data_IF_608437122555
#
_entry.id   IF_608437122555
#
_cell.length_a   1.000
_cell.length_b   1.000
_cell.length_c   1.000
_cell.angle_alpha   90.00
_cell.angle_beta   90.00
_cell.angle_gamma   90.00
#
_symmetry.space_group_name_H-M   'P 1'
#
loop_
_entity.id
_entity.type
_entity.pdbx_description
1 polymer ?
#
# COMPACT_ATOMS: atom_id res chain seq x y z
N UNK A 1 29.45 11.04 -30.59
CA UNK A 1 28.38 12.24 -31.07
C UNK A 1 27.62 12.61 -30.00
N UNK A 2 27.44 14.05 -29.52
CA UNK A 2 27.15 14.28 -28.45
C UNK A 2 25.57 13.84 -27.63
N UNK A 3 25.73 13.63 -26.61
CA UNK A 3 24.43 13.59 -25.77
C UNK A 3 24.06 14.93 -25.16
N UNK A 4 23.14 15.32 -25.14
CA UNK A 4 22.60 16.64 -24.90
C UNK A 4 21.89 16.01 -23.60
N UNK A 5 22.50 16.55 -22.53
CA UNK A 5 21.48 16.81 -21.52
C UNK A 5 20.93 18.45 -21.42
N UNK A 6 19.87 18.39 -20.99
CA UNK A 6 19.13 20.04 -20.54
C UNK A 6 19.13 19.79 -19.03
N UNK A 7 19.89 20.94 -18.21
CA UNK A 7 19.55 21.17 -16.83
C UNK A 7 17.88 22.07 -17.11
N UNK A 8 17.27 21.74 -15.78
CA UNK A 8 16.05 22.54 -15.36
C UNK A 8 16.03 23.68 -14.54
N UNK A 9 16.26 24.78 -14.77
CA UNK A 9 16.73 25.94 -13.89
C UNK A 9 15.52 26.68 -13.45
N UNK A 10 15.29 27.13 -11.86
CA UNK A 10 14.28 27.44 -11.35
C UNK A 10 14.05 28.92 -12.11
N UNK A 11 12.30 28.96 -12.31
CA UNK A 11 12.34 30.67 -11.96
C UNK A 11 10.66 30.87 -12.13
N UNK A 12 10.38 31.22 -10.96
CA UNK A 12 9.24 31.74 -9.85
C UNK A 12 9.14 33.35 -10.12
N UNK A 13 7.60 33.63 -10.81
CA UNK A 13 7.84 35.32 -10.94
C UNK A 13 5.83 35.53 -11.05
N UNK A 14 5.23 35.25 -10.15
CA UNK A 14 4.19 36.25 -10.03
C UNK A 14 3.33 36.79 -10.50
N UNK A 15 2.09 36.69 -9.79
CA UNK A 15 0.59 38.07 -10.07
C UNK A 15 -0.05 37.49 -11.37
N UNK A 16 -1.54 36.52 -11.32
CA UNK A 16 -2.70 37.18 -11.43
C UNK A 16 -3.68 37.43 -10.38
N UNK A 17 -4.57 38.65 -10.30
CA UNK A 17 -5.70 38.78 -9.13
C UNK A 17 -7.10 38.24 -10.35
N UNK A 18 -7.27 37.37 -9.29
CA UNK A 18 -9.04 37.09 -9.65
C UNK A 18 -9.75 37.08 -8.24
N UNK A 19 -10.97 37.32 -8.44
CA UNK A 19 -12.05 37.08 -8.03
C UNK A 19 -12.90 35.94 -7.75
N UNK A 20 -12.52 34.97 -6.69
CA UNK A 20 -12.99 33.45 -6.71
C UNK A 20 -13.91 33.86 -6.16
N UNK A 21 -15.66 33.28 -6.58
CA UNK A 21 -16.89 32.68 -5.93
C UNK A 21 -16.00 31.44 -5.09
N UNK A 22 -16.14 31.76 -3.99
CA UNK A 22 -16.10 30.52 -2.96
C UNK A 22 -17.03 29.70 -3.00
N UNK A 23 -16.74 27.98 -4.19
CA UNK A 23 -17.39 27.04 -4.05
C UNK A 23 -16.60 26.04 -2.82
N UNK A 24 -16.99 26.13 -1.75
CA UNK A 24 -17.36 25.22 -0.44
C UNK A 24 -17.59 23.83 -1.28
N UNK A 25 -16.13 23.77 -1.62
CA UNK A 25 -16.41 21.85 -1.60
C UNK A 25 -15.83 21.49 -0.70
N UNK A 26 -16.62 20.82 0.15
CA UNK A 26 -16.13 20.01 1.11
C UNK A 26 -15.91 18.85 0.42
N UNK A 27 -14.48 18.70 0.32
CA UNK A 27 -13.37 17.68 -0.48
C UNK A 27 -13.16 16.83 0.93
N UNK A 28 -13.01 15.69 1.07
CA UNK A 28 -12.84 14.73 1.80
C UNK A 28 -11.25 14.58 1.87
N UNK A 29 -10.35 15.23 3.14
CA UNK A 29 -9.24 15.15 3.10
C UNK A 29 -8.47 13.81 2.97
N UNK A 30 -7.64 13.45 2.97
CA UNK A 30 -6.48 12.19 2.47
C UNK A 30 -6.31 12.19 3.88
N UNK A 31 -6.19 11.28 4.62
CA UNK A 31 -5.67 10.85 5.90
C UNK A 31 -5.35 9.87 6.53
N UNK A 32 -4.61 9.48 7.33
CA UNK A 32 -4.35 8.24 7.84
C UNK A 32 -4.78 7.80 9.11
N UNK A 33 -4.24 6.69 9.83
CA UNK A 33 -4.56 6.18 11.01
C UNK A 33 -3.40 4.84 11.35
N UNK A 34 -2.76 5.11 12.13
CA UNK A 34 -1.80 4.50 12.96
C UNK A 34 -2.14 3.61 14.20
N UNK A 35 -1.82 2.01 13.93
CA UNK A 35 -1.71 1.10 15.14
C UNK A 35 -0.46 0.69 14.97
N UNK A 36 -0.51 0.21 16.60
CA UNK A 36 0.81 -0.77 16.99
C UNK A 36 0.51 -2.06 17.49
N UNK A 37 1.19 -2.81 17.31
CA UNK A 37 0.87 -4.06 17.99
C UNK A 37 2.20 -4.52 18.65
N UNK A 38 1.58 -4.65 20.22
CA UNK A 38 3.26 -5.38 20.87
C UNK A 38 3.44 -6.97 20.42
N UNK A 39 3.23 -7.67 19.47
CA UNK A 39 3.96 -8.84 18.91
C UNK A 39 3.69 -8.06 16.96
N UNK A 40 4.62 -9.45 16.72
CA UNK A 40 5.39 -8.91 15.10
C UNK A 40 4.02 -9.57 14.17
N UNK A 41 2.93 -10.55 14.89
CA UNK A 41 1.90 -10.51 14.19
C UNK A 41 0.65 -10.40 14.40
N UNK A 42 0.80 -8.97 15.03
CA UNK A 42 -0.46 -8.62 15.78
C UNK A 42 -1.90 -8.24 14.90
N UNK A 43 -1.43 -7.90 13.49
CA UNK A 43 -2.20 -7.39 12.10
C UNK A 43 -2.24 -8.33 11.14
N UNK A 44 -1.96 -9.51 11.48
CA UNK A 44 -1.89 -10.70 10.12
C UNK A 44 -3.32 -10.71 9.34
N UNK A 45 -4.32 -10.48 10.29
CA UNK A 45 -5.92 -10.73 9.77
C UNK A 45 -5.94 -9.65 9.17
N UNK A 46 -5.42 -8.33 9.28
CA UNK A 46 -5.36 -6.93 8.58
C UNK A 46 -5.06 -6.90 6.79
N UNK A 47 -4.22 -8.04 6.98
CA UNK A 47 -3.53 -7.91 5.48
C UNK A 47 -4.34 -8.85 4.57
N UNK A 48 -4.77 -7.95 3.44
CA UNK A 48 -5.35 -8.62 1.68
C UNK A 48 -4.32 -9.55 1.27
N UNK A 49 -5.16 -10.66 1.06
CA UNK A 49 -5.03 -12.11 0.13
C UNK A 49 -5.31 -11.98 -1.27
N UNK A 50 -5.94 -10.42 -1.83
CA UNK A 50 -6.92 -10.08 -2.73
C UNK A 50 -6.80 -8.50 -3.32
N UNK A 51 -5.49 -8.07 -2.41
CA UNK A 51 -4.97 -6.17 -3.34
C UNK A 51 -4.96 -6.08 -4.81
N UNK A 52 -4.87 -4.99 -5.45
CA UNK A 52 -4.44 -4.73 -6.95
C UNK A 52 -3.06 -4.65 -7.11
N UNK A 53 -2.39 -4.68 -6.24
CA UNK A 53 -0.55 -5.22 -6.60
C UNK A 53 0.10 -6.42 -6.26
N UNK A 54 -1.22 -7.43 -5.63
CA UNK A 54 -1.14 -8.77 -6.09
C UNK A 54 -0.65 -9.54 -7.24
N UNK A 55 0.51 -9.94 -6.92
CA UNK A 55 0.74 -11.29 -8.77
C UNK A 55 1.78 -10.27 -8.89
N UNK A 56 1.86 -8.80 -8.25
CA UNK A 56 3.13 -8.11 -9.53
C UNK A 56 4.25 -7.92 -9.24
N UNK A 57 4.66 -9.27 -8.19
CA UNK A 57 5.69 -9.09 -7.32
C UNK A 57 7.15 -9.28 -8.38
N UNK A 58 7.29 -9.43 -9.53
CA UNK A 58 8.67 -9.15 -10.57
C UNK A 58 8.46 -8.01 -11.28
N UNK A 59 10.28 -7.77 -11.29
CA UNK A 59 10.70 -6.96 -13.00
C UNK A 59 9.97 -7.38 -14.21
N UNK A 60 8.89 -6.78 -14.66
CA UNK A 60 8.38 -7.18 -15.92
C UNK A 60 9.10 -6.78 -16.71
N UNK A 61 9.25 -7.87 -17.97
CA UNK A 61 10.44 -7.89 -19.01
C UNK A 61 10.29 -6.58 -20.14
N UNK A 62 9.09 -5.53 -19.62
CA UNK A 62 9.13 -4.01 -20.81
C UNK A 62 8.75 -2.76 -19.87
N UNK A 63 9.13 -1.91 -19.76
CA UNK A 63 9.16 -0.75 -18.84
C UNK A 63 7.06 -0.58 -19.46
N UNK A 64 6.25 -0.05 -18.90
CA UNK A 64 4.55 -0.32 -19.28
C UNK A 64 4.39 -1.23 -19.13
N UNK A 65 4.73 -2.59 -18.89
CA UNK A 65 4.22 -4.53 -18.92
C UNK A 65 3.92 -3.93 -16.78
N UNK A 66 2.54 -4.63 -16.93
CA UNK A 66 2.56 -4.60 -15.15
C UNK A 66 2.98 -5.52 -14.65
N UNK A 67 3.54 -5.09 -13.16
CA UNK A 67 4.52 -5.90 -12.85
C UNK A 67 5.38 -4.42 -11.55
N UNK A 68 6.62 -4.57 -11.17
CA UNK A 68 6.95 -4.24 -10.08
C UNK A 68 8.18 -3.69 -10.99
N UNK A 69 8.67 -2.19 -10.39
CA UNK A 69 10.05 -1.22 -10.96
C UNK A 69 11.06 -0.95 -10.17
N UNK A 70 12.37 -1.28 -9.88
CA UNK A 70 13.00 -0.63 -8.86
C UNK A 70 13.44 0.62 -9.65
N UNK A 71 13.11 1.84 -9.42
CA UNK A 71 12.84 3.37 -9.80
C UNK A 71 14.28 4.01 -9.69
N UNK A 72 15.31 5.03 -10.49
CA UNK A 72 15.87 5.41 -10.46
C UNK A 72 16.31 6.96 -9.10
N UNK A 73 17.21 6.60 -8.17
CA UNK A 73 17.20 6.98 -6.93
C UNK A 73 16.83 6.09 -6.12
N UNK A 74 16.42 4.94 -6.23
CA UNK A 74 16.98 3.31 -5.56
C UNK A 74 18.75 3.61 -5.13
N UNK A 75 19.05 3.29 -3.75
CA UNK A 75 20.40 3.34 -3.32
C UNK A 75 20.74 2.11 -3.31
N UNK A 76 20.22 0.65 -3.18
CA UNK A 76 20.49 -0.40 -3.67
C UNK A 76 19.90 -0.99 -2.38
N UNK A 77 18.91 -0.65 -1.55
CA UNK A 77 18.76 -1.77 -0.37
C UNK A 77 17.68 -2.73 -1.10
N UNK A 78 18.18 -4.16 -0.60
CA UNK A 78 17.64 -5.11 -0.75
C UNK A 78 16.06 -5.56 0.45
N UNK A 79 15.25 -6.23 -0.42
CA UNK A 79 14.50 -7.06 0.92
C UNK A 79 15.62 -7.83 1.82
N UNK A 80 15.11 -8.02 2.58
CA UNK A 80 15.64 -9.02 3.26
C UNK A 80 14.44 -10.15 2.74
N UNK A 81 15.33 -10.78 2.14
CA UNK A 81 14.25 -12.60 1.28
C UNK A 81 14.64 -13.52 2.01
N UNK A 82 14.07 -14.48 2.76
CA UNK A 82 14.45 -15.67 2.94
C UNK A 82 14.25 -16.80 1.92
N UNK A 83 12.80 -16.28 1.20
CA UNK A 83 12.29 -17.06 0.35
C UNK A 83 12.16 -17.22 -0.99
N UNK A 84 13.04 -17.36 -2.18
CA UNK A 84 13.37 -17.10 -3.16
C UNK A 84 11.61 -16.59 -4.15
N UNK A 85 10.75 -17.17 -3.61
CA UNK A 85 9.72 -16.80 -4.09
C UNK A 85 9.13 -15.50 -3.77
N UNK A 86 9.30 -14.60 -2.86
CA UNK A 86 9.52 -12.95 -2.56
C UNK A 86 9.54 -12.16 -3.24
N UNK A 87 10.84 -12.70 -4.81
CA UNK A 87 11.21 -11.99 -5.92
C UNK A 87 11.53 -10.29 -5.11
N UNK A 88 11.47 -9.30 -6.10
CA UNK A 88 11.86 -8.04 -6.15
C UNK A 88 11.43 -7.10 -4.82
N UNK A 89 9.97 -6.92 -4.47
CA UNK A 89 9.90 -6.61 -3.28
C UNK A 89 9.04 -7.46 -2.44
N UNK A 90 9.33 -7.78 -1.42
CA UNK A 90 8.88 -8.80 -0.70
C UNK A 90 7.66 -7.90 0.51
N UNK A 91 7.24 -7.01 -0.48
CA UNK A 91 6.09 -6.33 -0.19
C UNK A 91 4.41 -6.52 -0.24
N UNK A 92 4.42 -7.48 -1.54
CA UNK A 92 3.08 -7.72 -2.38
C UNK A 92 2.81 -9.91 -2.24
N UNK A 93 3.42 -9.99 -1.25
CA UNK A 93 2.85 -11.70 -1.71
C UNK A 93 2.06 -12.08 -0.71
N UNK A 94 0.98 -11.14 -0.66
CA UNK A 94 -0.87 -11.24 -0.24
C UNK A 94 -0.67 -12.82 0.49
N UNK A 95 0.07 -13.29 1.45
CA UNK A 95 -0.25 -14.43 1.77
C UNK A 95 0.50 -14.13 3.44
N UNK A 96 -0.45 -13.95 3.85
CA UNK A 96 -0.25 -13.17 5.60
C UNK A 96 1.35 -13.87 6.05
N UNK A 97 1.87 -12.78 7.29
CA UNK A 97 2.63 -12.94 7.63
C UNK A 97 3.87 -14.02 7.68
N UNK A 98 4.81 -13.33 6.45
CA UNK A 98 6.24 -13.50 6.35
C UNK A 98 7.02 -14.13 7.59
N UNK A 99 7.00 -15.92 7.86
CA UNK A 99 8.05 -16.27 9.27
C UNK A 99 8.92 -16.32 8.60
N UNK A 100 10.46 -14.71 8.74
CA UNK A 100 11.80 -14.74 9.16
C UNK A 100 12.09 -13.19 8.98
N UNK A 101 13.27 -12.91 8.65
CA UNK A 101 14.14 -11.92 8.41
C UNK A 101 13.84 -11.52 7.26
N UNK A 102 12.37 -10.87 7.05
CA UNK A 102 11.78 -10.21 5.67
C UNK A 102 11.58 -9.02 5.98
N UNK A 103 11.72 -8.08 4.75
CA UNK A 103 11.64 -6.80 4.66
C UNK A 103 12.92 -5.79 4.27
N UNK A 104 12.85 -4.65 4.16
CA UNK A 104 13.83 -3.55 3.38
C UNK A 104 14.84 -3.65 4.55
N UNK A 105 16.37 -4.19 4.27
CA UNK A 105 17.34 -4.09 5.57
C UNK A 105 18.35 -2.91 5.00
N UNK A 106 18.93 -2.33 5.60
CA UNK A 106 20.08 -1.27 5.31
C UNK A 106 20.96 -2.57 5.84
N UNK A 107 22.18 -3.15 5.37
CA UNK A 107 23.11 -3.35 5.72
C UNK A 107 24.38 -2.96 5.81
N UNK A 108 23.97 -1.30 5.31
CA UNK A 108 25.43 -0.41 4.83
C UNK A 108 26.47 0.13 6.45
N UNK A 109 26.47 -1.17 7.41
CA UNK A 109 26.86 -1.12 8.78
C UNK A 109 28.53 -1.33 8.61
N UNK A 110 28.60 -1.83 6.67
CA UNK A 110 30.12 -2.11 6.66
C UNK A 110 31.05 -0.61 6.16
N UNK A 111 31.94 0.12 6.48
CA UNK A 111 32.59 0.82 6.32
C UNK A 111 32.80 0.74 4.50
N UNK A 112 32.27 1.92 4.18
CA UNK A 112 32.31 2.18 3.17
C UNK A 112 31.56 2.16 1.55
N UNK A 113 30.46 1.79 2.05
CA UNK A 113 28.43 1.58 1.56
C UNK A 113 28.30 3.35 2.01
N UNK A 114 27.33 3.70 0.88
CA UNK A 114 27.09 5.03 0.52
C UNK A 114 25.80 5.57 1.97
N UNK A 115 26.08 5.63 3.10
CA UNK A 115 24.78 6.49 3.89
C UNK A 115 24.10 7.11 3.05
N UNK A 116 22.51 6.93 3.02
CA UNK A 116 21.74 7.82 2.26
C UNK A 116 21.98 9.49 2.32
N UNK A 117 22.19 9.85 1.20
CA UNK A 117 21.92 11.19 0.98
C UNK A 117 20.88 11.94 2.34
N UNK A 118 21.46 12.44 2.99
CA UNK A 118 19.81 13.10 3.79
C UNK A 118 18.54 13.88 3.23
N UNK A 119 18.03 13.36 3.23
CA UNK A 119 16.30 13.48 2.86
C UNK A 119 16.19 12.73 1.17
N UNK A 120 17.01 11.64 1.40
CA UNK A 120 16.65 10.86 -0.40
C UNK A 120 16.46 9.76 0.37
N UNK A 121 15.49 8.80 -0.30
CA UNK A 121 14.79 7.77 -0.12
C UNK A 121 15.64 6.10 0.06
N UNK A 122 15.04 5.30 0.92
CA UNK A 122 15.98 4.36 0.78
C UNK A 122 15.79 3.40 -0.06
N UNK A 123 14.71 3.31 -0.50
CA UNK A 123 14.13 2.60 -1.37
C UNK A 123 12.79 3.20 -2.00
N UNK A 124 12.90 2.63 -3.65
CA UNK A 124 11.95 3.54 -4.40
C UNK A 124 11.29 1.99 -5.19
N UNK A 125 10.10 2.07 -5.07
CA UNK A 125 9.16 1.01 -6.07
C UNK A 125 7.99 1.81 -6.73
N UNK A 126 8.09 1.39 -7.68
CA UNK A 126 6.59 1.73 -8.79
C UNK A 126 5.45 0.38 -8.85
N UNK A 127 4.76 0.60 -8.60
CA UNK A 127 4.02 -0.57 -9.61
C UNK A 127 3.14 -0.31 -10.84
N UNK A 128 3.12 -1.08 -11.56
CA UNK A 128 1.89 -1.26 -12.56
C UNK A 128 0.82 -2.21 -13.42
N UNK A 129 -0.02 -1.10 -12.76
CA UNK A 129 -1.38 -1.87 -12.33
C UNK A 129 -1.50 -2.72 -13.25
N UNK A 130 -2.37 -3.96 -13.27
CA UNK A 130 -2.89 -4.54 -14.99
C UNK A 130 -3.82 -4.20 -15.43
N UNK A 131 -4.30 -3.00 -14.92
CA UNK A 131 -5.80 -2.04 -15.44
C UNK A 131 -5.75 -0.85 -14.90
N UNK A 132 -6.42 0.10 -15.50
CA UNK A 132 -6.44 1.62 -14.64
C UNK A 132 -7.72 1.21 -13.47
N UNK A 133 -7.14 1.31 -12.08
CA UNK A 133 -8.35 1.16 -11.06
C UNK A 133 -8.38 2.12 -10.32
N UNK A 134 -9.47 2.36 -9.38
CA UNK A 134 -10.07 3.23 -8.20
C UNK A 134 -9.09 2.59 -7.49
N UNK A 135 -8.55 3.55 -6.32
CA UNK A 135 -7.76 3.26 -5.02
C UNK A 135 -8.71 3.25 -4.02
N UNK A 136 -9.27 2.60 -3.01
CA UNK A 136 -10.05 3.31 -1.83
C UNK A 136 -9.01 3.55 -0.34
N UNK A 137 -8.47 2.33 -0.48
CA UNK A 137 -7.03 2.40 0.51
C UNK A 137 -5.70 1.84 0.59
N UNK A 138 -4.83 2.76 0.87
CA UNK A 138 -3.26 2.00 0.57
C UNK A 138 -3.13 1.53 2.71
N UNK A 139 -2.80 0.54 2.54
CA UNK A 139 -2.15 -0.03 4.10
C UNK A 139 -0.41 -0.32 3.79
N UNK A 140 -0.09 0.25 4.75
CA UNK A 140 1.68 -0.14 5.04
C UNK A 140 1.73 -0.87 5.99
N UNK A 141 2.39 -2.06 6.47
CA UNK A 141 2.63 -2.63 7.59
C UNK A 141 4.49 -2.85 7.30
N UNK A 142 4.74 -2.49 8.81
CA UNK A 142 6.08 -2.30 8.96
C UNK A 142 6.34 -3.04 10.46
N UNK A 143 7.38 -3.63 10.94
CA UNK A 143 7.59 -4.27 11.92
C UNK A 143 9.18 -4.72 12.14
N UNK A 144 9.51 -5.07 13.19
CA UNK A 144 10.69 -5.82 13.81
C UNK A 144 10.80 -6.37 14.68
N UNK A 145 10.99 -8.09 14.15
CA UNK A 145 10.74 -9.60 15.33
C UNK A 145 11.86 -9.04 16.28
N UNK A 146 13.23 -8.96 16.02
CA UNK A 146 13.91 -9.24 16.64
C UNK A 146 14.35 -7.96 18.05
N UNK A 147 14.84 -7.29 17.94
CA UNK A 147 15.10 -6.21 18.50
C UNK A 147 13.85 -4.89 18.62
N UNK A 148 12.90 -4.71 18.21
CA UNK A 148 12.11 -3.68 17.71
C UNK A 148 12.34 -2.47 18.23
N UNK A 149 13.30 -1.92 17.96
CA UNK A 149 13.82 -0.68 17.58
C UNK A 149 13.31 0.18 16.77
N UNK A 150 14.10 1.34 15.98
CA UNK A 150 12.84 2.19 15.57
C UNK A 150 12.49 2.23 14.13
N UNK A 151 12.94 0.67 13.77
CA UNK A 151 12.61 0.06 12.24
C UNK A 151 11.15 -0.42 12.53
N UNK A 152 10.68 -0.34 13.55
CA UNK A 152 9.31 -0.49 13.34
C UNK A 152 7.88 -0.05 12.67
N UNK A 153 8.68 1.71 12.49
CA UNK A 153 8.55 2.89 12.64
C UNK A 153 8.15 3.11 10.69
N UNK A 154 8.10 4.09 10.24
CA UNK A 154 7.83 4.24 8.90
C UNK A 154 7.50 5.57 8.53
N UNK A 155 8.31 6.05 6.84
CA UNK A 155 8.13 7.26 6.68
C UNK A 155 8.41 7.25 4.80
N UNK A 156 7.28 7.54 4.07
CA UNK A 156 7.17 7.43 2.90
C UNK A 156 6.44 8.45 2.33
N UNK A 157 7.13 8.43 0.96
CA UNK A 157 5.97 9.25 0.36
C UNK A 157 5.34 8.69 -1.21
N UNK A 158 4.30 9.05 -1.59
CA UNK A 158 3.20 8.37 -2.33
C UNK A 158 3.04 8.94 -3.75
N UNK A 159 3.69 8.82 -4.44
CA UNK A 159 3.13 9.31 -6.33
C UNK A 159 2.01 8.32 -6.81
N UNK A 160 1.18 9.22 -7.58
CA UNK A 160 0.38 8.21 -8.30
C UNK A 160 0.32 9.04 -9.81
N UNK A 161 -0.01 7.89 -11.08
CA UNK A 161 -0.28 7.96 -12.12
C UNK A 161 -1.31 7.74 -12.78
N UNK A 162 -2.33 8.50 -13.65
CA UNK A 162 -3.21 7.82 -14.49
C UNK A 162 -3.32 8.23 -15.77
N UNK A 163 -2.05 7.79 -16.11
CA UNK A 163 -1.64 8.45 -17.80
C UNK A 163 -0.46 7.00 -18.08
N UNK A 164 -0.35 5.78 -17.90
CA UNK A 164 0.57 5.01 -18.08
C UNK A 164 1.92 5.28 -18.02
N UNK A 165 2.69 5.98 -16.08
CA UNK A 165 3.19 6.80 -16.10
C UNK A 165 4.09 7.75 -16.31
N UNK A 166 3.42 8.47 -17.27
CA UNK A 166 3.73 9.56 -18.54
C UNK A 166 4.43 10.57 -17.29
N UNK A 167 3.17 11.36 -16.58
CA UNK A 167 3.25 11.68 -15.56
C UNK A 167 2.98 11.46 -13.80
N UNK A 168 3.44 11.70 -12.34
CA UNK A 168 3.02 11.72 -11.62
C UNK A 168 2.90 12.22 -10.73
N UNK A 169 1.34 12.08 -9.81
CA UNK A 169 1.01 13.35 -9.22
C UNK A 169 1.32 12.67 -7.67
N UNK A 170 1.50 13.98 -6.63
CA UNK A 170 1.61 13.69 -5.24
C UNK A 170 0.36 13.62 -4.34
N UNK A 171 0.45 11.99 -3.68
CA UNK A 171 -0.68 11.88 -3.04
C UNK A 171 -0.13 12.32 -1.53
N UNK A 172 0.88 12.21 -1.10
CA UNK A 172 1.33 13.04 0.26
C UNK A 172 2.73 12.06 0.62
N UNK A 173 2.87 12.87 1.83
CA UNK A 173 4.03 11.80 2.94
C UNK A 173 3.21 11.44 3.98
N UNK A 174 3.47 10.54 4.46
CA UNK A 174 3.21 9.49 5.57
C UNK A 174 4.30 9.22 6.39
N UNK A 175 3.76 9.20 7.69
CA UNK A 175 4.93 8.43 8.64
C UNK A 175 3.97 8.18 9.58
N UNK A 176 3.89 7.15 10.45
CA UNK A 176 3.35 6.18 11.36
C UNK A 176 3.18 6.95 12.07
N UNK A 177 4.15 8.07 12.83
CA UNK A 177 4.44 8.34 14.13
C UNK A 177 4.82 9.81 13.72
N UNK A 178 4.30 10.96 14.70
CA UNK A 178 5.78 12.07 14.71
C UNK A 178 6.58 11.98 15.28
N UNK A 179 7.62 12.78 14.31
CA UNK A 179 9.33 12.87 14.38
C UNK A 179 9.84 12.84 15.81
N UNK A 180 10.93 11.98 16.39
CA UNK A 180 10.84 12.26 17.78
C UNK A 180 10.49 11.10 18.82
N UNK A 181 9.18 10.25 18.01
CA UNK A 181 8.30 9.02 18.87
C UNK A 181 9.28 8.24 19.16
N UNK A 182 9.34 7.74 20.75
CA UNK A 182 10.15 6.59 21.18
C UNK A 182 9.08 5.26 21.33
N UNK A 183 9.79 4.48 20.53
CA UNK A 183 9.55 3.01 21.00
C UNK A 183 10.06 2.07 22.16
N UNK A 184 10.03 2.85 23.39
CA UNK A 184 10.73 2.56 24.41
C UNK A 184 9.81 1.80 25.18
N UNK A 185 10.28 0.72 25.85
CA UNK A 185 9.68 -0.37 27.15
C UNK A 185 10.57 0.03 27.83
N UNK A 186 9.80 1.23 29.17
CA UNK A 186 11.12 1.52 30.12
C UNK A 186 11.26 0.29 31.46
N UNK A 187 12.05 -1.11 30.87
CA UNK A 187 13.14 -1.27 31.91
C UNK A 187 13.79 -3.02 31.21
N UNK A 188 14.46 -3.34 32.03
CA UNK A 188 16.02 -3.46 31.48
C UNK A 188 15.78 -4.94 31.27
N UNK A 189 14.91 -6.10 30.41
CA UNK A 189 14.97 -7.30 30.43
C UNK A 189 15.16 -7.50 29.00
N UNK A 190 15.94 -7.75 28.38
CA UNK A 190 16.63 -8.17 27.01
C UNK A 190 16.53 -7.99 25.87
N UNK A 191 17.18 -7.71 24.93
CA UNK A 191 16.40 -7.31 22.95
C UNK A 191 15.30 -7.99 22.73
N UNK A 192 14.03 -8.63 23.69
CA UNK A 192 13.06 -9.23 23.39
C UNK A 192 12.09 -8.57 24.01
N UNK A 193 11.76 -7.52 24.53
CA UNK A 193 10.47 -7.08 25.03
C UNK A 193 10.32 -5.65 24.70
N UNK A 194 9.90 -5.56 23.74
CA UNK A 194 9.48 -4.53 22.61
C UNK A 194 7.91 -3.78 23.13
N UNK A 195 7.91 -2.50 23.59
CA UNK A 195 6.59 -1.99 23.92
C UNK A 195 5.51 -1.99 22.67
N UNK A 196 5.96 -2.00 21.20
CA UNK A 196 5.61 -2.40 20.19
C UNK A 196 6.48 -3.31 19.02
N UNK A 197 6.09 -4.20 18.61
CA UNK A 197 7.21 -5.21 17.33
C UNK A 197 6.23 -4.88 15.95
N UNK A 198 5.17 -3.91 16.10
CA UNK A 198 4.67 -3.94 14.58
C UNK A 198 3.69 -2.80 14.17
N UNK A 199 3.81 -1.95 13.47
CA UNK A 199 2.74 -0.48 13.27
C UNK A 199 2.41 -0.88 12.03
N UNK A 200 0.97 -0.69 12.10
CA UNK A 200 0.09 -0.83 10.39
C UNK A 200 -0.09 0.76 10.73
N UNK A 201 0.14 0.82 8.97
CA UNK A 201 -0.54 2.84 8.64
C UNK A 201 -2.01 2.35 7.86
N UNK A 202 -3.07 2.82 7.91
CA UNK A 202 -4.05 2.82 6.67
C UNK A 202 -3.95 4.41 6.52
N UNK A 203 -3.83 4.78 5.31
CA UNK A 203 -4.09 5.76 3.99
C UNK A 203 -5.16 5.87 3.63
N UNK A 204 -6.07 6.17 3.64
CA UNK A 204 -7.60 6.77 3.08
C UNK A 204 -8.58 8.04 2.79
N UNK A 205 -9.30 8.16 2.00
CA UNK A 205 -10.54 9.55 2.02
C UNK A 205 -11.42 9.26 3.29
N UNK A 206 -11.02 10.47 4.20
CA UNK A 206 -12.70 10.09 5.29
C UNK A 206 -13.47 10.51 5.30
N UNK A 207 -13.76 11.07 4.30
CA UNK A 207 -15.38 11.31 2.94
C UNK A 207 -15.31 10.52 2.07
N UNK A 208 -14.94 9.51 1.37
CA UNK A 208 -15.12 8.83 0.52
C UNK A 208 -14.81 7.59 0.40
N UNK A 209 -15.19 6.65 -0.13
CA UNK A 209 -14.70 5.22 -0.03
C UNK A 209 -13.73 5.30 -1.61
N UNK A 210 -13.49 6.33 -2.16
CA UNK A 210 -12.33 6.22 -3.19
C UNK A 210 -11.56 7.17 -2.81
N UNK A 211 -9.90 6.81 -2.56
CA UNK A 211 -9.18 7.69 -2.40
C UNK A 211 -8.67 7.88 -3.66
N UNK A 212 -8.11 7.71 -4.38
CA UNK A 212 -7.67 8.00 -5.96
C UNK A 212 -8.36 7.39 -6.98
N UNK A 213 -8.69 7.67 -8.34
CA UNK A 213 -9.43 7.41 -9.17
C UNK A 213 -8.74 7.02 -10.63
N UNK A 214 -8.99 6.03 -11.27
CA UNK A 214 -7.88 5.66 -12.48
C UNK A 214 -6.30 5.48 -12.59
N UNK A 215 -6.37 4.86 -11.54
CA UNK A 215 -4.52 4.73 -11.04
C UNK A 215 -4.07 3.86 -11.76
N UNK A 216 -3.10 3.75 -12.81
CA UNK A 216 -2.48 3.02 -13.51
C UNK A 216 -1.17 2.86 -13.19
N UNK A 217 -0.55 3.73 -12.26
CA UNK A 217 1.00 3.12 -11.69
C UNK A 217 0.76 3.70 -9.98
N UNK A 218 1.61 3.35 -9.04
CA UNK A 218 2.04 4.16 -8.18
C UNK A 218 3.44 4.04 -7.74
N UNK A 219 4.00 4.97 -6.80
CA UNK A 219 5.48 4.73 -6.19
C UNK A 219 5.11 5.21 -5.06
N UNK A 220 5.96 4.66 -4.36
CA UNK A 220 6.57 4.04 -3.05
C UNK A 220 7.93 4.48 -2.96
N UNK A 221 7.99 5.41 -2.45
CA UNK A 221 9.20 6.21 -1.66
C UNK A 221 9.91 5.97 -0.07
N UNK A 222 10.24 5.22 0.00
CA UNK A 222 10.65 4.67 1.76
C UNK A 222 11.87 5.32 2.17
N UNK A 223 11.68 6.24 3.29
CA UNK A 223 12.76 6.94 3.61
C UNK A 223 13.39 6.25 5.06
N UNK A 224 14.53 6.67 5.34
CA UNK A 224 14.78 5.90 6.58
C UNK A 224 14.29 6.41 7.58
N UNK A 225 14.53 5.86 9.16
CA UNK A 225 13.65 6.29 9.96
C UNK A 225 14.14 6.09 11.84
N UNK A 226 15.35 5.44 12.14
CA UNK A 226 16.07 5.77 13.20
C UNK A 226 17.59 5.88 12.59
N UNK A 227 18.31 6.56 13.63
CA UNK A 227 19.59 6.93 14.01
C UNK A 227 20.64 6.98 15.31
N UNK A 228 19.73 6.03 16.44
CA UNK A 228 20.47 5.58 17.32
C UNK A 228 20.05 4.64 18.37
N UNK A 229 19.24 3.69 18.01
CA UNK A 229 19.00 2.18 18.22
C UNK A 229 18.47 2.30 19.37
N UNK A 230 18.41 3.52 19.92
CA UNK A 230 17.03 3.44 21.02
C UNK A 230 15.74 3.56 20.78
N UNK A 231 15.27 3.33 19.36
CA UNK A 231 13.75 2.50 19.05
C UNK A 231 13.50 4.27 19.09
N UNK A 232 14.08 5.30 18.66
CA UNK A 232 13.34 6.72 18.36
C UNK A 232 13.39 6.68 17.04
N UNK A 233 11.81 7.26 16.26
CA UNK A 233 12.16 7.50 14.85
C UNK A 233 12.15 9.23 15.02
N UNK A 234 13.34 8.80 13.88
CA UNK A 234 13.98 10.50 13.43
C UNK A 234 13.35 10.79 12.01
N UNK A 235 13.08 11.89 11.82
CA UNK A 235 13.09 12.07 10.51
C UNK A 235 14.89 11.89 9.54
N UNK A 236 14.14 11.81 8.26
CA UNK A 236 15.58 11.72 7.33
C UNK A 236 16.09 13.50 6.58
N UNK A 237 15.90 13.98 7.15
CA UNK A 237 16.34 15.56 6.67
C UNK A 237 17.25 15.71 8.09
N UNK A 238 18.16 16.74 7.39
CA UNK A 238 19.08 17.32 8.63
C UNK A 238 18.38 19.11 8.59
N UNK A 239 17.47 19.43 10.01
CA UNK A 239 16.99 20.23 10.09
C UNK A 239 14.99 20.06 9.55
N UNK A 240 14.83 21.16 9.04
CA UNK A 240 13.12 21.31 8.87
C UNK A 240 12.61 20.14 7.84
N UNK A 241 12.27 19.09 8.03
CA UNK A 241 11.63 17.99 6.86
C UNK A 241 9.93 19.08 5.96
N UNK A 242 11.06 19.06 4.77
CA UNK A 242 9.58 19.65 3.92
C UNK A 242 8.46 19.61 3.69
N UNK A 243 7.87 18.25 4.10
CA UNK A 243 6.86 17.62 4.26
C UNK A 243 5.98 18.45 5.39
N UNK A 244 6.75 17.82 6.71
CA UNK A 244 6.06 18.26 7.98
C UNK A 244 5.75 20.01 8.40
N UNK A 245 7.37 20.29 7.93
CA UNK A 245 7.43 22.03 8.20
C UNK A 245 8.33 21.68 9.76
N UNK A 246 8.40 20.82 10.17
CA UNK A 246 9.45 20.36 11.67
C UNK A 246 10.46 19.96 11.63
N UNK A 247 11.13 19.72 12.65
CA UNK A 247 12.09 19.98 12.79
C UNK A 247 12.52 18.84 14.04
N UNK A 248 12.97 17.74 14.57
CA UNK A 248 13.18 16.95 15.03
C UNK A 248 14.40 17.06 16.23
N UNK A 249 14.89 18.00 16.04
CA UNK A 249 16.81 18.60 16.40
C UNK A 249 17.35 16.93 16.49
N UNK A 250 17.12 15.97 15.33
CA UNK A 250 17.66 14.52 16.15
C UNK A 250 19.13 14.87 14.45
N UNK A 251 19.73 14.32 14.47
CA UNK A 251 20.35 13.85 12.95
C UNK A 251 19.79 13.10 12.34
N UNK A 252 19.58 13.36 11.16
CA UNK A 252 19.41 12.02 10.02
C UNK A 252 19.30 11.08 10.27
N UNK A 253 17.97 10.48 9.97
CA UNK A 253 17.95 8.76 10.13
C UNK A 253 18.59 8.06 8.65
N UNK A 254 19.60 6.95 9.38
CA UNK A 254 19.86 6.09 8.75
C UNK A 254 19.51 4.75 8.53
N UNK A 255 18.67 4.14 9.22
CA UNK A 255 18.11 2.90 9.07
C UNK A 255 17.15 2.65 8.49
N UNK A 256 16.99 1.87 8.00
CA UNK A 256 15.82 1.52 6.81
C UNK A 256 14.28 1.02 7.95
N UNK A 257 13.27 1.42 7.00
CA UNK A 257 11.48 0.79 7.99
C UNK A 257 11.91 -0.43 7.58
N UNK A 258 11.65 -1.54 8.23
CA UNK A 258 11.53 -2.90 8.41
C UNK A 258 9.86 -2.67 7.34
N UNK A 259 9.33 -2.50 6.32
CA UNK A 259 8.28 -2.79 5.52
C UNK A 259 8.17 -4.03 4.90
N UNK A 260 6.80 -4.98 5.75
CA UNK A 260 6.30 -6.33 5.49
C UNK A 260 5.77 -6.21 4.27
N UNK A 261 4.61 -5.39 4.48
CA UNK A 261 3.44 -5.69 3.22
C UNK A 261 2.83 -4.61 2.88
N UNK A 262 2.53 -4.13 1.42
CA UNK A 262 1.51 -3.11 0.89
C UNK A 262 0.71 -3.29 0.31
N UNK A 263 -0.53 -3.19 1.38
CA UNK A 263 -1.91 -3.79 0.35
C UNK A 263 -2.42 -2.40 0.08
N UNK A 264 -2.73 -2.70 -1.38
CA UNK A 264 -3.58 -1.51 -2.05
C UNK A 264 -4.90 -1.54 -2.44
N UNK A 265 -5.59 -1.74 -1.96
CA UNK A 265 -7.43 -2.01 -1.93
C UNK A 265 -7.90 -0.95 -2.99
N UNK A 266 -8.64 -1.46 -3.18
CA UNK A 266 -10.38 -1.18 -4.24
C UNK A 266 -11.13 -0.42 -3.19
N UNK A 267 -11.89 0.28 -3.84
CA UNK A 267 -12.93 1.53 -2.79
C UNK A 267 -13.63 -0.36 -2.79
N UNK A 268 -13.99 -0.19 -1.27
CA UNK A 268 -14.63 -0.95 -0.75
C UNK A 268 -16.48 -0.10 -1.47
N UNK A 269 -17.05 -0.97 -2.65
CA UNK A 269 -18.47 -0.13 -1.94
C UNK A 269 -19.31 -1.08 -1.39
N UNK A 270 -19.13 0.00 -0.09
CA UNK A 270 -19.39 0.07 1.24
C UNK A 270 -20.12 -1.57 1.78
N UNK A 271 -19.55 -2.38 1.27
CA UNK A 271 -19.74 -3.78 2.54
C UNK A 271 -20.46 -3.63 3.75
N UNK A 272 -22.15 -3.66 3.54
CA UNK A 272 -23.11 -2.80 4.47
C UNK A 272 -22.39 -3.32 5.86
N UNK A 273 -22.08 -2.97 6.95
CA UNK A 273 -21.69 -3.22 8.36
C UNK A 273 -20.47 -3.35 8.06
N UNK A 274 -19.84 -3.52 7.12
CA UNK A 274 -18.35 -3.38 7.27
C UNK A 274 -17.89 -2.13 7.45
N UNK A 275 -17.71 -1.80 9.14
CA UNK A 275 -17.62 -0.48 9.58
C UNK A 275 -15.96 -0.24 9.72
N UNK A 276 -15.02 -1.00 9.92
CA UNK A 276 -13.61 -0.74 9.70
C UNK A 276 -12.97 0.00 8.13
N UNK A 277 -13.87 -0.58 7.43
CA UNK A 277 -13.76 -0.52 5.88
C UNK A 277 -12.23 -1.49 5.70
N UNK A 278 -12.48 -2.73 6.21
CA UNK A 278 -11.39 -3.35 5.99
C UNK A 278 -11.84 -5.19 4.82
N UNK A 279 -13.20 -4.62 4.00
CA UNK A 279 -13.60 -5.71 2.97
C UNK A 279 -14.35 -6.49 3.77
N UNK A 280 -14.24 -6.84 4.74
CA UNK A 280 -15.18 -7.64 5.74
C UNK A 280 -15.52 -7.14 6.63
N UNK A 281 -17.18 -7.84 6.56
CA UNK A 281 -18.20 -7.71 7.72
C UNK A 281 -18.02 -9.02 9.02
N UNK A 282 -17.17 -8.46 9.97
CA UNK A 282 -16.61 -9.54 11.58
C UNK A 282 -16.59 -8.73 12.41
N UNK A 283 -15.90 -9.71 13.57
CA UNK A 283 -15.92 -8.67 14.91
C UNK A 283 -15.42 -7.55 15.39
N UNK A 284 -14.68 -7.02 14.57
CA UNK A 284 -13.60 -5.62 14.43
C UNK A 284 -14.44 -5.14 13.98
N UNK A 285 -15.28 -4.91 13.04
CA UNK A 285 -16.85 -3.89 13.15
C UNK A 285 -17.53 -3.45 13.78
N UNK A 286 -18.16 -4.79 14.88
CA UNK A 286 -18.60 -4.24 15.76
C UNK A 286 -18.16 -3.17 16.75
N UNK A 287 -16.55 -3.23 17.23
CA UNK A 287 -15.86 -2.49 17.80
C UNK A 287 -15.55 -1.04 17.30
N UNK A 288 -15.94 -1.06 16.08
CA UNK A 288 -16.16 0.70 15.32
C UNK A 288 -17.28 1.08 16.17
N UNK A 289 -18.58 0.35 15.66
CA UNK A 289 -19.59 0.56 16.20
C UNK A 289 -20.33 0.86 17.52
N UNK A 290 -19.97 -0.56 18.23
CA UNK A 290 -19.80 -0.18 19.85
C UNK A 290 -19.10 1.61 20.06
N UNK A 291 -18.01 1.46 19.79
CA UNK A 291 -17.40 2.50 20.08
C UNK A 291 -17.73 4.21 20.10
N UNK A 292 -18.89 4.33 19.10
CA UNK A 292 -19.34 4.96 17.94
C UNK A 292 -20.65 5.19 18.77
N UNK A 293 -21.22 4.31 19.46
CA UNK A 293 -22.54 4.06 19.40
C UNK A 293 -23.27 5.56 20.11
N UNK A 294 -24.34 5.84 19.71
CA UNK A 294 -25.02 7.31 19.79
C UNK A 294 -24.54 8.58 19.34
N UNK A 295 -23.43 7.87 18.52
CA UNK A 295 -23.12 9.36 17.71
C UNK A 295 -23.63 10.07 16.64
N UNK A 296 -23.84 11.26 16.26
CA UNK A 296 -24.69 11.68 15.09
C UNK A 296 -23.63 11.84 13.83
N UNK A 297 -23.70 11.23 13.08
CA UNK A 297 -22.49 11.05 11.36
C UNK A 297 -23.84 12.02 9.72
N UNK A 298 -22.94 12.39 9.22
CA UNK A 298 -23.52 11.94 8.25
C UNK A 298 -24.28 10.69 7.30
N UNK A 299 -25.09 10.88 7.07
CA UNK A 299 -25.84 9.71 6.91
C UNK A 299 -25.01 8.78 5.58
N UNK A 300 -24.57 7.25 6.00
CA UNK A 300 -23.91 6.33 5.98
C UNK A 300 -22.30 6.66 5.88
N UNK A 301 -22.01 7.42 6.91
CA UNK A 301 -21.18 7.81 7.21
C UNK A 301 -20.55 6.46 8.66
N UNK A 302 -19.42 6.35 8.71
CA UNK A 302 -18.72 5.56 9.98
C UNK A 302 -19.14 4.50 9.95
N UNK A 303 -19.85 4.07 11.52
CA UNK A 303 -21.22 2.97 11.77
C UNK A 303 -22.08 2.99 11.67
N UNK A 304 -23.03 4.20 10.60
CA UNK A 304 -24.05 4.59 10.13
C UNK A 304 -24.51 3.37 8.72
N UNK A 305 -23.99 2.29 9.09
CA UNK A 305 -24.60 1.42 7.97
C UNK A 305 -26.40 1.18 7.46
N UNK A 306 -26.83 1.59 8.28
CA UNK A 306 -28.42 1.96 8.06
C UNK A 306 -28.44 3.19 7.31
N UNK A 307 -28.07 4.37 7.27
CA UNK A 307 -28.15 5.30 6.31
C UNK A 307 -28.86 6.41 6.79
N UNK A 308 -29.18 6.76 8.71
CA UNK A 308 -29.72 7.26 8.95
C UNK A 308 -29.80 8.64 9.56
N UNK A 309 -28.38 9.18 9.25
CA UNK A 309 -27.69 9.97 10.23
C UNK A 309 -27.42 9.79 11.48
N UNK A 310 -27.85 8.75 12.39
CA UNK A 310 -27.10 8.25 13.60
C UNK A 310 -26.24 6.82 13.53
N UNK A 311 -25.65 6.10 14.89
CA UNK A 311 -25.04 5.28 14.96
C UNK A 311 -26.07 4.87 16.16
N UNK A 312 -26.52 3.78 16.10
CA UNK A 312 -27.41 3.24 16.64
C UNK A 312 -28.22 1.55 16.39
N UNK A 313 -28.68 1.39 17.07
CA UNK A 313 -29.37 0.15 17.07
C UNK A 313 -29.76 -0.90 15.72
N UNK A 314 -29.87 0.29 14.76
CA UNK A 314 -30.72 -0.16 13.48
C UNK A 314 -29.06 -0.47 12.27
N UNK A 315 -28.18 0.21 13.07
CA UNK A 315 -26.86 0.03 12.11
C UNK A 315 -26.15 -2.08 13.03
N UNK A 316 -26.57 -1.57 14.48
CA UNK A 316 -26.06 -3.01 14.56
C UNK A 316 -26.91 -4.18 14.00
N UNK A 317 -28.22 -3.94 13.69
CA UNK A 317 -28.70 -5.00 12.77
C UNK A 317 -28.76 -4.68 11.66
N UNK A 318 -27.74 -4.40 10.75
CA UNK A 318 -27.20 -3.73 9.34
C UNK A 318 -25.98 -5.04 10.30
N UNK A 319 -24.99 -4.46 10.87
CA UNK A 319 -23.73 -5.38 11.12
C UNK A 319 -24.32 -6.52 11.06
N UNK A 320 -25.43 -6.89 11.90
CA UNK A 320 -25.74 -8.42 12.06
C UNK A 320 -26.27 -9.47 10.76
N UNK A 321 -27.08 -9.01 10.12
CA UNK A 321 -27.30 -8.93 8.95
C UNK A 321 -26.72 -9.06 7.17
N UNK A 322 -25.44 -8.51 7.91
CA UNK A 322 -24.24 -8.74 7.02
C UNK A 322 -23.16 -9.64 7.51
N UNK A 323 -23.02 -9.87 8.45
CA UNK A 323 -22.13 -10.95 9.29
C UNK A 323 -21.22 -11.45 8.36
N UNK A 324 -20.21 -12.13 8.49
CA UNK A 324 -19.61 -12.91 7.19
C UNK A 324 -19.65 -12.14 5.94
N UNK A 325 -20.21 -11.24 5.40
CA UNK A 325 -20.05 -10.69 4.13
C UNK A 325 -18.78 -10.41 4.04
N UNK A 326 -18.35 -10.34 2.54
CA UNK A 326 -16.86 -9.72 1.80
C UNK A 326 -17.25 -8.87 0.87
N UNK A 327 -16.67 -8.11 0.64
CA UNK A 327 -16.84 -7.02 -0.45
C UNK A 327 -16.11 -7.65 -2.14
N UNK A 328 -15.82 -8.53 -2.00
CA UNK A 328 -15.09 -9.66 -3.36
C UNK A 328 -16.53 -9.42 -4.40
N UNK A 329 -16.00 -8.41 -5.23
CA UNK A 329 -17.13 -8.54 -6.71
C UNK A 329 -17.09 -9.88 -7.33
N UNK A 330 -17.74 -10.65 -7.01
CA UNK A 330 -17.83 -11.82 -7.61
C UNK A 330 -18.02 -11.46 -9.27
N UNK A 331 -16.88 -12.09 -9.64
CA UNK A 331 -15.98 -12.24 -11.01
C UNK A 331 -17.06 -12.70 -11.81
N UNK A 332 -18.44 -11.82 -12.54
CA UNK A 332 -19.18 -12.35 -13.74
C UNK A 332 -18.62 -13.46 -14.36
N UNK A 333 -18.91 -14.34 -14.42
CA UNK A 333 -18.27 -15.22 -15.62
C UNK A 333 -18.50 -14.58 -17.16
N UNK A 334 -17.44 -14.37 -17.52
CA UNK A 334 -17.47 -13.50 -18.79
C UNK A 334 -18.18 -15.00 -19.75
N UNK A 335 -19.55 -14.29 -20.69
CA UNK A 335 -19.74 -15.19 -21.33
C UNK A 335 -19.11 -15.82 -22.39
N UNK A 336 -18.60 -17.16 -22.42
CA UNK A 336 -17.48 -17.57 -23.48
C UNK A 336 -18.61 -17.82 -24.87
N UNK A 337 -18.78 -17.16 -25.46
CA UNK A 337 -19.32 -17.71 -26.84
C UNK A 337 -18.74 -18.18 -27.92
N UNK A 338 -16.96 -17.72 -27.22
CA UNK A 338 -15.65 -18.33 -28.63
C UNK A 338 -14.95 -19.26 -28.40
N UNK A 339 -14.86 -20.13 -26.87
CA UNK A 339 -14.19 -21.62 -26.82
C UNK A 339 -15.39 -22.48 -27.61
N UNK A 340 -16.35 -22.60 -27.47
CA UNK A 340 -17.43 -23.74 -27.95
C UNK A 340 -17.25 -23.38 -29.39
N UNK A 341 -17.30 -22.54 -30.26
CA UNK A 341 -16.22 -22.12 -31.51
C UNK A 341 -15.17 -22.90 -32.50
N UNK A 342 -14.21 -22.51 -30.96
CA UNK A 342 -12.76 -23.11 -31.11
C UNK A 342 -13.12 -25.07 -31.19
N UNK A 343 -13.02 -25.41 -30.38
CA UNK A 343 -13.79 -27.05 -30.10
C UNK A 343 -14.46 -27.44 -31.31
N UNK A 344 -15.74 -27.07 -31.98
CA UNK A 344 -16.58 -27.71 -33.19
C UNK A 344 -14.90 -27.42 -34.48
N UNK A 345 -14.62 -26.15 -34.48
CA UNK A 345 -13.39 -26.47 -35.82
C UNK A 345 -12.60 -27.13 -35.70
N UNK A 346 -11.76 -27.51 -34.09
CA UNK A 346 -10.88 -28.78 -34.28
C UNK A 346 -11.31 -29.65 -34.30
N UNK A 347 -12.76 -30.09 -34.03
CA UNK A 347 -13.52 -32.02 -34.29
C UNK A 347 -13.68 -31.86 -35.66
N UNK A 348 -13.92 -30.70 -36.54
CA UNK A 348 -14.29 -31.14 -38.18
C UNK A 348 -12.90 -31.06 -38.84
N UNK A 349 -11.62 -30.53 -38.13
CA UNK A 349 -10.86 -30.62 -39.10
C UNK A 349 -10.02 -32.19 -38.86
N UNK A 350 -10.24 -32.94 -37.88
CA UNK A 350 -9.69 -34.39 -37.58
C UNK A 350 -10.85 -35.64 -38.40
N UNK A 351 -11.88 -34.85 -38.63
CA UNK A 351 -13.33 -35.75 -39.36
C UNK A 351 -13.03 -35.64 -40.99
N UNK A 352 -12.16 -35.24 -41.40
CA UNK A 352 -11.98 -34.83 -43.16
C UNK A 352 -10.38 -35.55 -43.15
N UNK A 353 -9.48 -36.11 -42.36
CA UNK A 353 -8.95 -37.22 -42.51
C UNK A 353 -8.66 -38.67 -42.76
N UNK A 354 -9.95 -39.07 -43.75
CA UNK A 354 -10.37 -40.58 -44.10
C UNK A 354 -8.80 -40.74 -45.24
N UNK A 355 -8.47 -41.66 -44.80
CA UNK A 355 -7.32 -42.45 -44.85
C UNK A 355 -7.68 -42.89 -46.80
N UNK A 356 -7.01 -42.48 -47.96
CA UNK A 356 -7.08 -42.82 -49.16
C UNK A 356 -6.94 -44.54 -48.92
N UNK A 357 -7.55 -45.53 -49.50
CA UNK A 357 -7.58 -46.56 -49.24
C UNK A 357 -6.50 -47.12 -50.72
N UNK A 358 -5.33 -47.91 -50.56
CA UNK A 358 -4.84 -48.05 -51.73
C UNK A 358 -5.44 -48.97 -52.66
N UNK A 359 -6.13 -48.92 -53.77
CA UNK A 359 -6.12 -49.72 -54.59
C UNK A 359 -4.92 -51.21 -54.82
N UNK A 360 -4.88 -52.40 -54.34
CA UNK A 360 -4.66 -53.67 -54.37
C UNK A 360 -5.37 -54.01 -56.16
N UNK A 361 -4.09 -53.92 -57.11
CA UNK A 361 -4.14 -54.83 -58.24
C UNK A 361 -3.08 -56.02 -58.53
N UNK A 362 -3.74 -56.87 -59.09
CA UNK A 362 -3.63 -58.28 -58.63
C UNK A 362 -2.05 -58.03 -59.12
#
# INVERSE_FOLDING_TARGET
>A
MQHHWTHRLCTLLAFSTLLGVQVSSTLGAVSQATQHAPTFDGFDNLLSSSDLIQGLNAEPPNFGDPGVYENPGDLGWHPANTNPDDLLPAFTDGLGGVRNLTGLLNENFIVGGNMPESGAPVKVVEYVLAEPSDIGKINILSGNRVNSDGRIFMSASILYSTNDGATFQELGYFQSDPSGSINSSASPVSPFDPAQAATFVSIFDDASSTLLSGVTNLEFSFYAVDNDDTGQLADPFDGLNPFTGEDDALSPAFKSPLIWEIDVLAPSEGTVGDYNNDGLVNAADYTVWRDTFGDTVPAGSGADGSGNGSIDLADYNTWVSNYGASGVAAATAAPEPAACLLLATFCGALAVRRPRRGLRLY
#
